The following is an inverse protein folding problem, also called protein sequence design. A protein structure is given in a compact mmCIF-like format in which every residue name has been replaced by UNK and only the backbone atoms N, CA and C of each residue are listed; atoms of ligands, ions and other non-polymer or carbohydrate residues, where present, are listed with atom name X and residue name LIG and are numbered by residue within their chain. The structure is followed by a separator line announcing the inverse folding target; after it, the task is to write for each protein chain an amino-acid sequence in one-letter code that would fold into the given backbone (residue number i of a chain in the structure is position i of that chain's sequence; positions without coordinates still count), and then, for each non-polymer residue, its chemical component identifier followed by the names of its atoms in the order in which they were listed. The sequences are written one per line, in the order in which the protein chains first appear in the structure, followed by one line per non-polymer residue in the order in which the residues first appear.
data_IF_261425324933
#
_entry.id   IF_261425324933
#
_cell.length_a   1.000
_cell.length_b   1.000
_cell.length_c   1.000
_cell.angle_alpha   90.00
_cell.angle_beta   90.00
_cell.angle_gamma   90.00
#
_symmetry.space_group_name_H-M   'P 1'
#
loop_
_entity.id
_entity.type
_entity.pdbx_description
1 polymer ?
#
# COMPACT_ATOMS: atom_id res chain seq x y z
N UNK A 1 1.39 13.69 16.23
CA UNK A 1 0.04 13.31 16.82
C UNK A 1 -1.54 13.88 15.59
N UNK A 2 -1.20 15.06 15.52
CA UNK A 2 -2.23 15.67 14.08
C UNK A 2 -2.66 15.48 13.37
N UNK A 3 -1.24 15.00 12.11
CA UNK A 3 -1.16 14.27 11.17
C UNK A 3 -1.50 13.04 11.09
N UNK A 4 -1.47 12.27 11.93
CA UNK A 4 -1.85 10.58 12.46
C UNK A 4 -3.01 11.13 12.72
N UNK A 5 -3.77 11.28 13.35
CA UNK A 5 -5.37 11.86 13.71
C UNK A 5 -6.00 11.89 11.67
N UNK A 6 -5.26 13.01 11.50
CA UNK A 6 -5.95 13.52 9.99
C UNK A 6 -5.89 11.98 9.15
N UNK A 7 -4.65 11.53 9.22
CA UNK A 7 -4.74 10.07 8.39
C UNK A 7 -6.00 9.14 9.07
N UNK A 8 -6.11 9.01 9.98
CA UNK A 8 -7.50 8.32 10.70
C UNK A 8 -8.40 8.94 9.70
N UNK A 9 -8.58 9.93 10.11
CA UNK A 9 -10.52 10.48 9.62
C UNK A 9 -9.94 9.99 7.93
N UNK A 10 -9.52 9.99 7.52
CA UNK A 10 -9.13 9.44 6.05
C UNK A 10 -9.71 8.28 5.60
N UNK A 11 -8.66 7.78 6.45
CA UNK A 11 -8.73 6.10 6.70
C UNK A 11 -10.54 5.58 6.92
N UNK A 12 -11.45 6.44 7.81
CA UNK A 12 -12.46 5.91 8.26
C UNK A 12 -13.68 6.16 7.39
N UNK A 13 -13.42 7.26 6.30
CA UNK A 13 -14.32 6.95 5.33
C UNK A 13 -14.35 6.14 4.09
N UNK A 14 -13.79 5.14 4.61
CA UNK A 14 -13.93 3.59 4.12
C UNK A 14 -13.23 3.39 2.59
N UNK A 15 -13.29 2.46 1.51
CA UNK A 15 -12.96 2.31 0.55
C UNK A 15 -11.71 3.89 -0.06
N UNK A 16 -10.40 3.48 0.12
CA UNK A 16 -9.31 4.51 -0.64
C UNK A 16 -9.73 4.81 -2.20
N UNK A 17 -9.92 3.24 -2.84
CA UNK A 17 -9.78 3.42 -3.92
C UNK A 17 -10.64 4.25 -5.08
N UNK A 18 -9.92 4.54 -6.52
CA UNK A 18 -10.24 5.47 -7.27
C UNK A 18 -11.44 4.83 -8.10
N UNK A 19 -12.83 4.67 -7.61
CA UNK A 19 -13.97 3.84 -7.90
C UNK A 19 -14.09 4.06 -9.60
N UNK A 20 -13.96 5.54 -10.21
CA UNK A 20 -13.88 5.77 -11.65
C UNK A 20 -12.86 5.00 -12.43
N UNK A 21 -11.34 4.84 -11.63
CA UNK A 21 -10.36 4.01 -12.40
C UNK A 21 -10.81 2.86 -12.24
N UNK A 22 -11.61 2.32 -11.40
CA UNK A 22 -11.85 0.77 -11.02
C UNK A 22 -12.89 0.57 -12.02
N UNK A 23 -13.78 1.20 -11.95
CA UNK A 23 -14.78 0.51 -13.47
C UNK A 23 -14.18 0.65 -14.20
N UNK A 24 -13.19 2.03 -14.83
CA UNK A 24 -12.71 1.60 -16.05
C UNK A 24 -11.80 0.45 -16.50
N UNK A 25 -11.15 0.04 -15.27
CA UNK A 25 -10.28 -1.51 -15.81
C UNK A 25 -10.83 -2.29 -15.62
N UNK A 26 -11.73 -2.61 -14.54
CA UNK A 26 -12.76 -3.64 -15.03
C UNK A 26 -13.45 -3.69 -16.62
N UNK A 27 -13.63 -2.35 -17.12
CA UNK A 27 -14.44 -2.80 -18.40
C UNK A 27 -13.00 -2.97 -19.67
N UNK A 28 -12.12 -2.60 -19.41
CA UNK A 28 -10.99 -2.59 -20.21
C UNK A 28 -10.51 -3.99 -20.42
N UNK A 29 -10.00 -4.27 -18.84
CA UNK A 29 -9.82 -5.96 -18.96
C UNK A 29 -11.00 -7.12 -18.75
N UNK A 30 -12.39 -6.49 -19.49
CA UNK A 30 -13.22 -7.86 -19.31
C UNK A 30 -13.53 -8.64 -18.25
N UNK A 31 -13.58 -7.83 -17.20
CA UNK A 31 -13.73 -8.61 -15.75
C UNK A 31 -15.05 -8.20 -15.53
N UNK A 32 -15.80 -9.00 -14.73
CA UNK A 32 -17.01 -8.72 -14.57
C UNK A 32 -17.24 -7.73 -12.87
N UNK A 33 -15.63 -8.37 -11.84
CA UNK A 33 -15.46 -7.88 -11.05
C UNK A 33 -13.95 -8.37 -10.35
N UNK A 34 -14.10 -8.03 -9.20
CA UNK A 34 -12.68 -8.53 -8.21
C UNK A 34 -12.74 -9.04 -6.89
N UNK A 35 -12.64 -10.32 -6.80
CA UNK A 35 -12.44 -10.80 -5.07
C UNK A 35 -11.15 -10.52 -4.25
N UNK A 36 -10.98 -10.08 -3.66
CA UNK A 36 -9.76 -9.86 -2.77
C UNK A 36 -10.08 -10.48 -1.24
N UNK A 37 -8.26 -10.44 -0.93
CA UNK A 37 -8.59 -11.34 0.28
C UNK A 37 -7.16 -10.71 0.93
N UNK A 38 -6.25 -10.98 0.57
CA UNK A 38 -4.68 -9.98 0.79
C UNK A 38 -4.83 -8.75 1.99
N UNK A 39 -3.96 -8.53 2.87
CA UNK A 39 -4.58 -7.59 3.27
C UNK A 39 -4.56 -6.23 3.15
N UNK A 40 -3.43 -5.85 2.02
CA UNK A 40 -3.47 -4.27 1.71
C UNK A 40 -4.31 -4.64 0.82
N UNK A 41 -4.95 -5.22 0.49
CA UNK A 41 -6.22 -5.55 -0.84
C UNK A 41 -7.52 -4.97 -0.26
N UNK A 42 -8.02 -5.61 0.79
CA UNK A 42 -8.49 -5.34 2.31
C UNK A 42 -8.73 -4.64 2.84
N UNK A 43 -7.36 -3.18 2.91
CA UNK A 43 -7.03 -2.46 3.42
C UNK A 43 -8.02 -1.27 2.59
N UNK A 44 -7.24 -1.37 1.09
CA UNK A 44 -7.71 -0.44 0.22
C UNK A 44 -9.09 -0.62 -0.55
N UNK A 45 -9.78 -1.55 -0.65
CA UNK A 45 -11.50 -1.58 -0.43
C UNK A 45 -11.93 -1.08 0.62
N UNK A 46 -11.58 -1.07 2.10
CA UNK A 46 -12.26 -1.07 3.05
C UNK A 46 -12.41 0.19 3.98
N UNK A 47 -10.81 0.52 3.97
CA UNK A 47 -10.29 0.93 5.27
C UNK A 47 -9.45 0.08 6.32
N UNK A 48 -10.38 -1.21 6.73
CA UNK A 48 -9.42 -1.80 7.17
C UNK A 48 -8.27 -2.70 7.34
N UNK A 49 -7.71 -2.70 8.56
CA UNK A 49 -6.75 -2.99 8.69
C UNK A 49 -6.95 -4.57 9.00
N UNK A 50 -6.67 -5.86 7.88
CA UNK A 50 -6.71 -7.30 8.42
C UNK A 50 -5.58 -7.45 9.40
N UNK A 51 -5.69 -7.26 10.47
CA UNK A 51 -4.11 -7.58 11.67
C UNK A 51 -4.06 -8.78 11.80
N UNK A 52 -5.21 -9.48 11.91
CA UNK A 52 -5.25 -11.08 12.17
C UNK A 52 -4.69 -11.94 10.13
N UNK A 53 -5.03 -11.58 9.68
CA UNK A 53 -4.54 -11.79 8.59
C UNK A 53 -3.14 -11.74 8.17
N UNK A 54 -2.36 -10.49 8.70
CA UNK A 54 -1.01 -10.41 8.54
C UNK A 54 -0.24 -11.35 9.78
N UNK A 55 -0.75 -11.57 11.01
CA UNK A 55 -0.17 -12.39 11.75
C UNK A 55 -0.26 -13.87 11.62
N UNK A 56 -1.08 -13.98 10.97
CA UNK A 56 -1.17 -15.40 11.25
C UNK A 56 -0.76 -15.98 9.42
N UNK A 57 -0.78 -15.10 8.58
CA UNK A 57 -0.23 -15.67 7.06
C UNK A 57 -1.29 -16.11 6.31
N UNK A 58 -2.44 -16.14 6.81
CA UNK A 58 -3.29 -16.58 6.09
C UNK A 58 -4.68 -15.42 6.35
N UNK A 59 -5.59 -15.59 4.76
CA UNK A 59 -6.84 -14.67 4.65
C UNK A 59 -7.87 -15.09 5.50
N UNK A 60 -8.47 -14.00 5.97
CA UNK A 60 -9.45 -14.07 6.97
C UNK A 60 -10.79 -12.92 6.71
N UNK A 61 -10.56 -12.36 5.61
CA UNK A 61 -11.83 -11.80 5.23
C UNK A 61 -11.41 -11.48 4.06
N UNK A 62 -13.13 -11.60 2.73
CA UNK A 62 -12.56 -11.35 1.32
C UNK A 62 -13.64 -9.80 1.42
N UNK A 63 -13.07 -9.41 0.00
CA UNK A 63 -13.66 -7.71 -0.21
C UNK A 63 -14.03 -8.08 -1.77
N UNK A 64 -15.58 -7.80 -2.24
CA UNK A 64 -15.99 -7.91 -3.69
C UNK A 64 -16.39 -6.66 -3.73
N UNK A 65 -16.42 -6.25 -5.45
CA UNK A 65 -16.22 -5.36 -6.31
C UNK A 65 -17.30 -5.88 -7.48
N UNK A 66 -18.21 -5.38 -8.00
CA UNK A 66 -18.62 -5.80 -9.07
C UNK A 66 -18.38 -4.76 -10.56
N UNK A 67 -18.27 -5.46 -11.66
CA UNK A 67 -18.59 -3.71 -12.51
C UNK A 67 -19.92 -2.88 -12.62
N UNK A 68 -20.64 -3.67 -11.74
CA UNK A 68 -22.09 -2.86 -12.12
C UNK A 68 -22.03 -1.79 -10.60
N UNK A 69 -22.00 -0.30 -11.43
CA UNK A 69 -21.84 0.81 -10.08
C UNK A 69 -22.85 0.68 -9.23
N UNK A 70 -23.89 0.66 -9.53
CA UNK A 70 -25.50 0.28 -8.84
C UNK A 70 -25.41 -0.85 -7.57
N UNK A 71 -24.30 -1.61 -7.70
CA UNK A 71 -24.21 -2.71 -6.57
C UNK A 71 -23.09 -1.95 -5.51
N UNK A 72 -23.49 -2.17 -4.49
CA UNK A 72 -22.73 -2.16 -3.11
C UNK A 72 -21.59 -3.29 -2.89
N UNK A 73 -20.51 -2.39 -2.81
CA UNK A 73 -19.33 -3.51 -2.59
C UNK A 73 -19.85 -4.50 -1.34
N UNK A 74 -19.50 -6.03 -1.37
CA UNK A 74 -19.49 -6.94 -0.59
C UNK A 74 -17.78 -6.97 0.28
N UNK A 75 -18.47 -7.19 1.65
CA UNK A 75 -17.76 -7.76 2.73
C UNK A 75 -18.14 -9.17 3.23
N UNK A 76 -17.00 -10.37 3.15
CA UNK A 76 -17.01 -11.19 3.53
C UNK A 76 -16.31 -11.58 5.22
N UNK A 77 -16.83 -11.89 6.16
CA UNK A 77 -16.11 -11.39 7.48
C UNK A 77 -16.33 -12.42 8.60
N UNK A 78 -15.38 -13.13 9.32
CA UNK A 78 -15.61 -13.75 10.64
C UNK A 78 -16.37 -12.89 11.52
N UNK A 79 -17.60 -13.00 12.10
CA UNK A 79 -18.61 -12.53 12.93
C UNK A 79 -17.45 -11.79 13.90
N UNK A 80 -16.56 -12.57 15.12
CA UNK A 80 -15.46 -12.23 15.90
C UNK A 80 -15.06 -11.32 15.06
N UNK A 81 -14.20 -11.37 14.00
CA UNK A 81 -13.67 -9.98 13.44
C UNK A 81 -14.32 -8.65 13.01
N UNK A 82 -15.45 -8.77 12.84
CA UNK A 82 -16.33 -7.80 12.74
C UNK A 82 -16.29 -7.08 13.70
N UNK A 83 -16.72 -8.00 15.05
CA UNK A 83 -17.85 -7.44 15.98
C UNK A 83 -16.49 -6.46 17.14
N UNK A 84 -15.07 -7.59 16.42
CA UNK A 84 -13.78 -6.61 17.86
C UNK A 84 -13.34 -5.90 17.13
N UNK A 85 -12.76 -5.65 15.45
CA UNK A 85 -11.96 -5.10 14.93
C UNK A 85 -12.74 -4.15 13.89
N UNK A 86 -13.70 -4.47 13.13
CA UNK A 86 -14.20 -3.68 11.92
C UNK A 86 -15.34 -2.62 12.37
N UNK A 87 -15.86 -3.31 13.47
CA UNK A 87 -17.45 -2.17 13.67
C UNK A 87 -16.36 -1.25 14.66
N UNK A 88 -15.29 -1.16 15.47
CA UNK A 88 -14.45 -0.66 16.29
C UNK A 88 -14.06 0.59 15.40
N UNK A 89 -13.54 0.41 14.21
CA UNK A 89 -13.05 1.33 13.05
C UNK A 89 -13.94 1.94 12.73
N UNK A 90 -15.01 2.24 13.03
CA UNK A 90 -16.53 3.47 12.42
C UNK A 90 -16.17 3.30 10.98
N UNK A 91 -15.68 2.36 10.09
CA UNK A 91 -15.81 2.85 8.92
C UNK A 91 -17.02 3.15 8.66
N UNK A 92 -16.90 4.69 7.19
CA UNK A 92 -18.30 4.51 6.31
C UNK A 92 -18.37 3.84 4.95
N UNK A 93 -18.33 2.68 5.44
CA UNK A 93 -18.30 1.90 3.95
C UNK A 93 -19.76 1.72 4.04
N UNK A 94 -19.97 2.22 2.56
CA UNK A 94 -21.70 1.96 2.16
C UNK A 94 -21.70 0.01 1.48
N UNK A 95 -21.39 -0.60 2.40
CA UNK A 95 -21.25 -2.49 1.55
C UNK A 95 -22.58 -3.25 2.03
N UNK A 96 -22.39 -4.05 1.54
CA UNK A 96 -23.50 -5.82 2.05
C UNK A 96 -22.50 -6.20 2.91
N UNK A 97 -22.96 -6.60 3.94
CA UNK A 97 -21.61 -7.11 4.80
C UNK A 97 -22.13 -8.55 5.21
N UNK A 98 -21.73 -9.45 4.55
CA UNK A 98 -21.71 -10.87 5.49
C UNK A 98 -21.09 -11.77 5.75
N UNK A 99 -21.41 -11.99 6.94
CA UNK A 99 -21.16 -12.67 8.20
C UNK A 99 -21.14 -14.13 8.57
N UNK A 100 -19.86 -14.82 8.50
CA UNK A 100 -20.33 -16.15 9.08
C UNK A 100 -19.38 -16.57 10.47
N UNK A 101 -19.68 -17.70 11.07
CA UNK A 101 -19.16 -18.29 12.38
C UNK A 101 -17.75 -19.33 11.99
N UNK A 102 -16.90 -19.19 12.56
CA UNK A 102 -16.09 -19.75 12.43
C UNK A 102 -16.01 -21.38 13.54
N UNK A 103 -16.90 -21.04 14.23
CA UNK A 103 -17.10 -22.70 15.39
C UNK A 103 -18.78 -23.34 15.33
N UNK A 104 -19.55 -23.15 14.37
CA UNK A 104 -20.27 -24.16 14.22
C UNK A 104 -19.95 -25.63 13.99
N UNK A 105 -20.48 -26.33 15.06
CA UNK A 105 -20.08 -28.02 15.50
C UNK A 105 -20.22 -28.45 14.21
N UNK A 106 -21.94 -28.14 14.20
CA UNK A 106 -22.63 -28.73 12.95
C UNK A 106 -22.08 -28.81 11.49
N UNK A 107 -21.23 -28.27 11.36
CA UNK A 107 -20.76 -27.99 9.43
C UNK A 107 -19.34 -28.96 9.84
N UNK A 108 -19.06 -29.54 10.75
CA UNK A 108 -17.77 -30.24 10.85
C UNK A 108 -18.28 -31.89 9.93
N UNK A 109 -19.20 -32.20 9.84
CA UNK A 109 -19.70 -32.79 8.68
C UNK A 109 -19.25 -32.87 6.94
N UNK A 110 -18.24 -32.07 6.51
CA UNK A 110 -17.55 -31.96 5.88
C UNK A 110 -16.50 -32.58 5.08
N UNK A 111 -17.39 -33.47 5.10
CA UNK A 111 -16.21 -34.62 4.39
C UNK A 111 -15.46 -34.30 2.88
N UNK A 112 -15.65 -32.98 2.72
CA UNK A 112 -15.11 -32.36 1.33
C UNK A 112 -16.19 -32.40 -0.08
N UNK A 113 -16.97 -32.85 0.50
CA UNK A 113 -18.39 -32.93 -0.32
C UNK A 113 -19.06 -32.17 -0.64
N UNK A 114 -19.60 -31.04 -0.11
CA UNK A 114 -20.87 -29.72 0.09
C UNK A 114 -20.39 -29.34 -1.26
N UNK A 115 -21.56 -29.76 -1.91
CA UNK A 115 -21.98 -28.92 -3.18
C UNK A 115 -23.11 -27.53 -2.86
N UNK A 116 -22.25 -26.81 -2.29
CA UNK A 116 -23.02 -25.62 -1.58
C UNK A 116 -24.47 -24.98 -2.59
N UNK A 117 -24.27 -24.90 -3.72
CA UNK A 117 -25.42 -24.84 -4.47
C UNK A 117 -26.50 -26.00 -4.73
N UNK A 118 -26.46 -27.16 -4.12
CA UNK A 118 -27.57 -28.08 -4.07
C UNK A 118 -28.08 -28.56 -2.59
N UNK A 119 -27.45 -27.76 -1.36
CA UNK A 119 -27.59 -27.68 -0.17
C UNK A 119 -28.91 -26.81 -0.08
N UNK A 120 -29.45 -26.88 1.16
CA UNK A 120 -30.14 -25.57 1.81
C UNK A 120 -28.85 -25.29 3.23
N UNK A 121 -29.04 -23.86 3.07
CA UNK A 121 -28.16 -23.19 4.23
C UNK A 121 -28.59 -23.88 5.71
N UNK A 122 -28.02 -24.57 6.27
CA UNK A 122 -28.40 -24.43 8.12
C UNK A 122 -27.95 -23.03 8.86
N UNK A 123 -29.12 -23.25 9.72
CA UNK A 123 -28.85 -22.37 10.71
C UNK A 123 -28.07 -21.29 11.37
N UNK A 124 -28.13 -20.02 10.37
CA UNK A 124 -26.47 -19.57 11.14
C UNK A 124 -26.63 -19.67 12.79
N UNK A 125 -25.39 -19.60 13.34
CA UNK A 125 -25.23 -19.38 14.73
C UNK A 125 -25.21 -18.00 14.92
N UNK A 126 -26.12 -17.94 16.18
CA UNK A 126 -26.30 -16.53 16.29
C UNK A 126 -25.10 -15.49 16.61
N UNK A 127 -25.25 -14.73 16.08
CA UNK A 127 -23.42 -13.53 16.03
C UNK A 127 -23.38 -13.46 17.86
N UNK A 128 -21.87 -13.02 17.86
CA UNK A 128 -21.80 -12.27 18.66
C UNK A 128 -22.82 -10.80 19.50
N UNK A 129 -23.99 -11.71 19.42
CA UNK A 129 -25.07 -10.44 19.69
C UNK A 129 -25.06 -9.62 20.62
N UNK A 130 -25.30 -8.57 21.27
CA UNK A 130 -25.48 -8.54 22.62
C UNK A 130 -26.68 -8.89 22.88
N UNK A 131 -26.75 -10.09 23.88
CA UNK A 131 -27.76 -10.70 24.03
C UNK A 131 -28.71 -10.59 25.29
N UNK A 132 -28.11 -9.18 26.14
CA UNK A 132 -28.84 -8.53 26.97
C UNK A 132 -27.87 -7.51 27.39
N UNK A 133 -28.40 -5.82 27.37
CA UNK A 133 -27.74 -5.27 28.25
C UNK A 133 -28.12 -5.60 29.98
N UNK A 134 -26.77 -6.27 30.32
CA UNK A 134 -26.77 -6.36 31.87
C UNK A 134 -27.38 -5.14 32.67
N UNK A 135 -27.79 -5.30 34.22
CA UNK A 135 -28.15 -4.79 34.99
C UNK A 135 -27.08 -3.05 35.19
N UNK A 136 -25.98 -3.40 34.18
CA UNK A 136 -24.72 -2.30 34.99
C UNK A 136 -25.50 -1.18 34.11
N UNK A 137 -24.63 0.42 34.03
CA UNK A 137 -24.27 0.86 33.15
C UNK A 137 -23.38 0.17 31.86
N UNK A 138 -23.48 0.30 30.71
CA UNK A 138 -22.79 0.47 29.41
C UNK A 138 -21.57 0.73 29.47
N UNK A 139 -20.47 0.44 29.47
CA UNK A 139 -19.25 1.00 29.04
C UNK A 139 -19.10 2.24 27.54
N UNK A 140 -18.13 3.29 27.74
CA UNK A 140 -18.21 3.90 26.49
C UNK A 140 -18.21 3.43 24.99
N UNK A 141 -17.31 2.55 25.09
CA UNK A 141 -16.51 1.84 24.29
C UNK A 141 -18.04 0.75 24.12
N UNK A 142 -18.71 0.06 24.62
CA UNK A 142 -19.94 -0.93 24.34
C UNK A 142 -21.01 0.10 23.36
N UNK A 143 -21.11 1.42 24.20
CA UNK A 143 -21.95 2.09 24.00
C UNK A 143 -21.80 2.76 22.26
N UNK A 144 -20.55 3.15 21.88
CA UNK A 144 -20.10 3.34 20.57
C UNK A 144 -20.76 1.93 19.60
N UNK A 145 -19.60 0.71 20.20
CA UNK A 145 -20.60 -0.82 19.46
C UNK A 145 -21.32 -0.28 19.15
N UNK A 146 -22.24 -0.48 19.94
CA UNK A 146 -24.00 -0.54 20.17
C UNK A 146 -24.66 0.65 18.72
N UNK A 147 -24.39 1.65 18.79
CA UNK A 147 -24.30 3.35 17.98
C UNK A 147 -24.03 2.50 16.33
N UNK A 148 -23.06 2.33 16.43
CA UNK A 148 -22.43 1.84 14.77
C UNK A 148 -23.14 0.34 14.30
N UNK A 149 -23.32 -0.29 15.33
CA UNK A 149 -23.99 -1.42 15.03
C UNK A 149 -25.36 -1.21 14.53
N UNK A 150 -26.45 -0.33 14.91
CA UNK A 150 -27.50 -0.07 15.12
C UNK A 150 -27.67 0.34 13.47
N UNK A 151 -26.37 1.47 13.27
CA UNK A 151 -26.65 2.09 11.31
C UNK A 151 -26.33 1.11 10.31
N UNK A 152 -25.55 0.05 10.70
CA UNK A 152 -25.41 -0.99 10.04
C UNK A 152 -26.44 -2.51 9.88
N UNK A 153 -27.43 -2.47 10.63
CA UNK A 153 -28.11 -3.89 10.95
C UNK A 153 -28.53 -4.15 9.69
N UNK A 154 -29.26 -2.90 8.80
CA UNK A 154 -29.92 -3.60 7.29
C UNK A 154 -29.25 -3.65 6.46
N UNK A 155 -27.71 -3.73 6.31
CA UNK A 155 -26.60 -4.01 5.67
C UNK A 155 -26.11 -5.76 6.17
N UNK A 156 -26.50 -5.96 7.33
CA UNK A 156 -25.86 -7.52 7.85
C UNK A 156 -26.57 -8.36 7.15
N UNK A 157 -26.15 -9.50 6.71
CA UNK A 157 -26.55 -10.89 6.42
C UNK A 157 -25.44 -12.02 7.14
N UNK A 158 -26.28 -12.29 8.09
CA UNK A 158 -25.32 -13.49 8.75
C UNK A 158 -25.55 -15.02 7.75
N UNK A 159 -24.70 -15.66 7.85
CA UNK A 159 -24.39 -16.89 7.55
C UNK A 159 -23.75 -18.18 8.22
N UNK A 160 -23.88 -19.70 7.92
CA UNK A 160 -23.94 -20.79 8.48
C UNK A 160 -22.20 -20.73 8.86
N UNK A 161 -21.47 -20.13 7.35
CA UNK A 161 -20.29 -20.52 7.36
C UNK A 161 -19.22 -19.35 6.12
N UNK A 162 -18.04 -19.58 6.24
CA UNK A 162 -17.64 -18.29 5.25
C UNK A 162 -18.15 -19.04 3.62
N UNK A 163 -18.08 -20.09 3.32
CA UNK A 163 -18.58 -20.48 1.41
C UNK A 163 -19.83 -20.25 1.82
N UNK A 164 -21.06 -20.22 2.96
CA UNK A 164 -22.45 -19.50 2.23
C UNK A 164 -22.40 -17.65 1.88
N UNK A 165 -21.60 -17.06 3.59
CA UNK A 165 -21.40 -15.97 3.24
C UNK A 165 -20.35 -15.29 1.63
N UNK A 166 -19.69 -15.75 1.03
CA UNK A 166 -19.38 -15.63 0.08
C UNK A 166 -20.15 -15.81 -1.29
N UNK A 167 -20.55 -17.18 -1.47
CA UNK A 167 -21.61 -17.43 -2.28
C UNK A 167 -23.07 -16.32 -2.52
N UNK A 168 -23.71 -15.98 -1.26
CA UNK A 168 -24.48 -14.92 -1.12
C UNK A 168 -23.92 -13.61 -1.76
N UNK A 169 -22.85 -13.23 -1.17
CA UNK A 169 -22.24 -11.96 -1.90
C UNK A 169 -21.77 -11.90 -3.28
N UNK A 170 -21.79 -13.46 -3.85
CA UNK A 170 -21.02 -13.68 -5.25
C UNK A 170 -22.30 -13.26 -6.23
N UNK A 171 -23.73 -14.07 -5.43
CA UNK A 171 -24.90 -13.90 -6.29
C UNK A 171 -25.70 -12.53 -6.11
N UNK A 172 -25.63 -11.65 -5.07
CA UNK A 172 -25.78 -10.15 -5.25
C UNK A 172 -25.25 -9.34 -5.70
N UNK A 173 -23.80 -9.74 -6.30
CA UNK A 173 -22.80 -8.86 -6.98
C UNK A 173 -23.04 -9.49 -7.97
N UNK A 174 -23.54 -10.51 -8.46
CA UNK A 174 -23.77 -11.42 -10.01
C UNK A 174 -22.23 -11.78 -10.54
N UNK A 175 -21.55 -11.92 -9.84
CA UNK A 175 -20.23 -12.56 -9.81
C UNK A 175 -20.15 -14.35 -9.26
N UNK A 176 -21.42 -14.88 -9.47
CA UNK A 176 -21.22 -16.00 -9.71
C UNK A 176 -21.57 -16.54 -11.03
N UNK A 177 -21.49 -15.86 -12.18
CA UNK A 177 -21.35 -16.55 -13.20
C UNK A 177 -20.37 -15.43 -13.80
N UNK A 178 -19.50 -15.58 -14.73
CA UNK A 178 -18.95 -14.57 -16.07
C UNK A 178 -16.80 -14.67 -15.18
N UNK A 179 -16.11 -13.42 -15.88
CA UNK A 179 -14.68 -13.84 -15.18
C UNK A 179 -14.43 -12.54 -14.03
N UNK A 180 -13.92 -13.35 -13.20
CA UNK A 180 -13.54 -12.75 -11.99
C UNK A 180 -11.85 -12.35 -11.34
N UNK A 181 -11.49 -11.50 -11.53
CA UNK A 181 -10.37 -11.27 -10.77
C UNK A 181 -9.93 -11.28 -9.51
N UNK A 182 -8.66 -12.23 -8.97
CA UNK A 182 -8.40 -12.20 -7.61
C UNK A 182 -7.00 -12.17 -7.30
N UNK A 183 -6.77 -11.88 -5.97
CA UNK A 183 -5.71 -11.58 -5.70
C UNK A 183 -5.48 -12.88 -4.86
N UNK A 184 -5.84 -14.07 -4.00
CA UNK A 184 -4.72 -15.39 -3.71
C UNK A 184 -5.75 -16.41 -4.29
N UNK A 185 -5.02 -17.41 -3.88
CA UNK A 185 -5.44 -18.84 -4.97
C UNK A 185 -6.17 -19.84 -3.60
N UNK A 186 -6.77 -18.73 -2.53
CA UNK A 186 -8.02 -19.52 -1.38
C UNK A 186 -8.89 -19.02 -2.49
N UNK A 187 -9.44 -17.85 -2.97
CA UNK A 187 -10.91 -17.54 -3.56
C UNK A 187 -10.81 -18.48 -4.82
N UNK A 188 -10.19 -18.68 -5.83
CA UNK A 188 -10.09 -19.51 -6.87
C UNK A 188 -10.78 -21.43 -6.55
N UNK A 189 -9.86 -22.04 -5.06
CA UNK A 189 -10.35 -22.74 -4.45
C UNK A 189 -11.72 -22.98 -3.96
N UNK A 190 -11.90 -22.09 -3.36
CA UNK A 190 -13.19 -21.32 -2.43
C UNK A 190 -14.70 -21.74 -3.41
N UNK A 191 -14.62 -20.62 -4.54
CA UNK A 191 -14.81 -20.86 -6.35
C UNK A 191 -15.57 -21.84 -6.68
N UNK A 192 -14.62 -22.90 -6.73
CA UNK A 192 -14.38 -23.74 -7.18
C UNK A 192 -15.28 -24.91 -6.89
N UNK A 193 -15.32 -25.12 -5.29
CA UNK A 193 -15.53 -25.83 -4.01
C UNK A 193 -17.15 -25.28 -4.09
N UNK A 194 -18.00 -24.11 -4.25
CA UNK A 194 -19.54 -23.93 -4.15
C UNK A 194 -19.85 -24.23 -5.68
N UNK A 195 -19.02 -24.71 -7.01
CA UNK A 195 -19.94 -25.21 -8.01
C UNK A 195 -20.16 -24.10 -8.63
N UNK A 196 -19.98 -22.99 -8.86
CA UNK A 196 -20.30 -21.68 -9.76
C UNK A 196 -19.50 -21.58 -10.76
N UNK A 197 -20.58 -21.43 -11.66
CA UNK A 197 -19.88 -21.35 -12.89
C UNK A 197 -19.27 -19.84 -13.46
N UNK A 198 -18.10 -19.46 -12.16
CA UNK A 198 -17.46 -18.45 -12.16
C UNK A 198 -15.86 -18.40 -13.09
N UNK A 199 -15.52 -18.20 -13.87
CA UNK A 199 -13.61 -18.39 -14.45
C UNK A 199 -13.29 -17.20 -13.88
N UNK A 200 -12.37 -17.73 -12.69
CA UNK A 200 -11.02 -16.83 -11.89
C UNK A 200 -10.35 -16.17 -12.95
N UNK A 201 -9.63 -15.16 -13.01
CA UNK A 201 -8.05 -14.90 -13.51
C UNK A 201 -7.72 -14.73 -12.29
N UNK A 202 -6.17 -13.96 -12.86
CA UNK A 202 -4.59 -13.57 -11.57
C UNK A 202 -5.65 -11.97 -12.02
N UNK A 203 -6.13 -11.51 -10.54
CA UNK A 203 -6.19 -9.85 -10.75
C UNK A 203 -5.19 -8.57 -10.26
N UNK A 204 -4.05 -9.09 -10.39
CA UNK A 204 -3.18 -8.31 -9.91
C UNK A 204 -3.08 -7.42 -10.27
N UNK A 205 -3.05 -7.67 -11.65
CA UNK A 205 -2.69 -6.98 -13.44
C UNK A 205 -3.69 -5.47 -13.23
N UNK A 206 -4.88 -5.96 -12.97
CA UNK A 206 -5.95 -5.32 -12.64
C UNK A 206 -5.44 -4.14 -11.45
N UNK A 207 -6.20 -4.73 -10.37
CA UNK A 207 -5.65 -3.96 -9.39
C UNK A 207 -4.84 -3.02 -9.00
N UNK A 208 -3.36 -3.77 -9.68
CA UNK A 208 -2.21 -2.66 -10.13
C UNK A 208 -2.81 -1.21 -11.38
N UNK A 209 -3.31 -1.52 -11.99
CA UNK A 209 -3.93 -0.31 -13.21
C UNK A 209 -4.84 0.59 -12.22
N UNK A 210 -5.32 0.41 -11.17
CA UNK A 210 -6.25 0.76 -10.76
C UNK A 210 -5.69 1.83 -9.69
N UNK A 211 -4.79 0.78 -8.85
CA UNK A 211 -3.52 1.17 -7.70
C UNK A 211 -2.65 2.70 -8.38
N UNK A 212 -2.45 2.78 -9.48
CA UNK A 212 -1.37 3.28 -10.43
C UNK A 212 -1.96 5.00 -9.96
N UNK A 213 -3.30 5.20 -10.18
CA UNK A 213 -3.98 6.27 -10.39
C UNK A 213 -4.94 6.68 -8.70
N UNK A 214 -4.37 7.38 -8.50
CA UNK A 214 -4.55 7.99 -7.05
C UNK A 214 -6.02 8.45 -6.41
N UNK A 215 -6.19 8.33 -5.59
CA UNK A 215 -7.99 8.69 -5.40
C UNK A 215 -7.07 10.06 -4.35
N UNK A 216 -7.78 11.24 -4.04
CA UNK A 216 -7.89 12.38 -3.07
C UNK A 216 -7.50 11.69 -2.07
N UNK A 217 -7.93 10.76 -1.44
CA UNK A 217 -7.62 10.11 -0.07
C UNK A 217 -6.19 10.01 -0.55
N UNK A 218 -6.01 8.95 -0.76
CA UNK A 218 -4.56 8.59 -1.01
C UNK A 218 -3.17 9.10 -1.00
N UNK A 219 -3.87 10.31 -2.27
CA UNK A 219 -3.19 11.57 -2.41
C UNK A 219 -2.87 12.66 -0.93
N UNK A 220 -3.45 12.36 0.07
CA UNK A 220 -3.31 13.20 1.30
C UNK A 220 -2.61 12.62 1.89
N UNK A 221 -2.79 10.88 2.33
CA UNK A 221 -2.45 9.86 3.21
C UNK A 221 -0.79 9.80 2.74
N UNK A 222 -0.85 9.34 1.62
CA UNK A 222 0.71 9.58 1.08
C UNK A 222 1.91 11.01 0.90
N UNK A 223 1.06 12.11 1.26
CA UNK A 223 1.36 13.65 1.61
C UNK A 223 2.19 13.16 3.31
N UNK A 224 1.14 12.81 3.66
CA UNK A 224 1.79 12.57 5.34
C UNK A 224 2.23 11.74 5.63
N UNK A 225 2.78 10.40 4.91
CA UNK A 225 3.88 9.32 5.27
C UNK A 225 5.05 9.67 4.52
N UNK A 226 4.97 10.30 3.55
CA UNK A 226 6.05 10.64 2.54
C UNK A 226 7.02 12.29 3.44
N UNK A 227 6.28 12.36 4.00
CA UNK A 227 6.54 13.76 5.21
C UNK A 227 7.18 13.25 6.34
N UNK A 228 6.30 12.65 6.67
CA UNK A 228 6.90 12.18 7.86
C UNK A 228 8.45 10.49 7.76
N UNK A 229 8.41 10.56 6.31
CA UNK A 229 9.29 9.30 6.16
C UNK A 229 10.94 10.32 6.44
N UNK A 230 10.31 11.23 5.34
CA UNK A 230 11.65 12.21 5.27
C UNK A 230 12.12 13.05 6.63
N UNK A 231 11.04 13.41 7.01
CA UNK A 231 11.23 13.92 8.34
C UNK A 231 12.03 12.95 9.15
N UNK A 232 11.41 11.95 9.57
CA UNK A 232 12.20 10.68 10.53
C UNK A 232 13.56 10.33 9.84
N UNK A 233 13.75 10.17 8.77
CA UNK A 233 15.28 10.30 7.88
C UNK A 233 16.35 11.22 8.42
N UNK A 234 15.78 12.64 8.13
CA UNK A 234 16.74 13.60 8.35
C UNK A 234 16.90 13.53 9.84
N UNK A 235 15.62 13.71 10.87
CA UNK A 235 16.09 13.20 12.16
C UNK A 235 16.76 12.49 12.81
N UNK A 236 16.62 10.76 12.63
CA UNK A 236 17.89 9.81 12.40
C UNK A 236 19.35 10.33 12.52
N UNK A 237 19.47 10.76 10.80
CA UNK A 237 20.75 11.43 10.92
C UNK A 237 21.73 12.50 11.24
N UNK A 238 20.63 13.18 12.30
CA UNK A 238 21.12 14.57 12.68
C UNK A 238 21.50 13.91 14.52
N UNK A 239 21.15 13.09 14.75
CA UNK A 239 21.45 12.02 15.79
C UNK A 239 22.41 11.08 16.28
N UNK A 240 23.47 10.93 14.72
CA UNK A 240 24.40 10.11 14.73
C UNK A 240 25.81 11.03 15.26
N UNK A 241 26.64 10.35 15.59
CA UNK A 241 27.68 10.67 16.64
C UNK A 241 29.11 9.80 15.62
N UNK A 242 30.07 10.35 16.08
CA UNK A 242 31.40 9.85 15.34
C UNK A 242 31.86 8.56 15.87
N UNK A 243 31.15 7.35 15.21
CA UNK A 243 31.21 5.65 15.80
C UNK A 243 30.30 5.48 15.87
N UNK A 244 29.01 5.63 15.25
CA UNK A 244 27.97 5.15 15.69
C UNK A 244 27.56 4.28 14.40
N UNK A 245 27.06 3.27 14.73
CA UNK A 245 27.08 1.91 13.48
C UNK A 245 26.02 1.85 12.53
N UNK A 246 25.89 1.49 11.73
CA UNK A 246 24.51 1.21 10.57
C UNK A 246 23.64 0.92 11.65
N UNK A 247 23.70 -0.30 12.32
CA UNK A 247 22.34 -0.35 13.37
C UNK A 247 22.02 0.59 13.78
N UNK A 248 22.80 1.68 14.63
CA UNK A 248 22.66 2.21 15.65
C UNK A 248 21.42 3.59 14.96
N UNK A 249 21.99 3.67 13.66
CA UNK A 249 21.53 4.87 12.40
C UNK A 249 19.72 4.31 12.02
N UNK A 250 20.09 2.87 12.01
CA UNK A 250 18.22 1.91 11.84
C UNK A 250 17.29 2.23 12.75
N UNK A 251 18.13 1.72 14.27
CA UNK A 251 17.41 1.63 15.38
C UNK A 251 17.10 3.61 15.67
N UNK A 252 17.55 4.29 15.08
CA UNK A 252 17.08 6.02 15.16
C UNK A 252 16.16 6.07 14.20
N UNK A 253 16.34 5.64 12.81
CA UNK A 253 15.14 5.63 12.23
C UNK A 253 13.92 5.30 12.40
N UNK A 254 14.12 3.98 12.81
CA UNK A 254 12.85 2.96 12.80
C UNK A 254 11.89 3.70 14.46
N UNK A 255 12.05 4.22 15.14
CA UNK A 255 11.95 5.30 16.47
C UNK A 255 11.87 6.43 15.70
N UNK A 256 12.34 7.42 14.67
CA UNK A 256 11.70 8.40 14.30
C UNK A 256 10.35 8.32 13.60
N UNK A 257 10.62 7.09 13.06
CA UNK A 257 9.35 6.86 11.79
C UNK A 257 7.95 6.55 13.35
N UNK A 258 8.17 5.60 14.52
CA UNK A 258 7.58 5.25 15.27
C UNK A 258 7.00 6.58 15.79
N UNK A 259 7.71 7.73 16.05
CA UNK A 259 6.57 9.11 16.82
C UNK A 259 6.22 9.73 15.76
N UNK A 260 6.73 9.89 14.63
CA UNK A 260 5.42 10.18 13.45
C UNK A 260 4.38 9.75 13.01
N UNK A 261 3.97 8.42 13.46
CA UNK A 261 2.53 7.80 13.17
C UNK A 261 3.52 6.55 11.66
N UNK A 262 4.48 6.82 11.65
CA UNK A 262 4.72 5.90 10.69
C UNK A 262 5.37 4.14 10.95
N UNK A 263 4.95 3.15 10.40
CA UNK A 263 5.84 2.06 10.54
C UNK A 263 6.94 1.55 10.04
N UNK A 264 8.18 1.69 10.56
CA UNK A 264 9.25 1.67 9.21
C UNK A 264 9.48 0.31 8.31
N UNK A 265 10.20 0.29 7.58
CA UNK A 265 9.91 -0.83 6.58
C UNK A 265 11.51 -1.26 6.25
N UNK A 266 12.06 0.21 5.67
CA UNK A 266 13.41 -0.40 5.20
C UNK A 266 14.18 0.76 5.62
N UNK A 267 15.27 0.57 5.59
CA UNK A 267 16.59 1.60 5.57
C UNK A 267 17.68 1.26 4.77
N UNK A 268 18.02 1.29 3.96
CA UNK A 268 19.50 1.15 3.12
C UNK A 268 20.71 1.81 3.61
N UNK A 269 21.69 1.75 3.67
CA UNK A 269 22.42 2.22 4.06
C UNK A 269 23.88 2.06 3.13
N UNK A 270 23.94 2.54 2.19
CA UNK A 270 25.23 2.76 0.57
C UNK A 270 24.20 1.84 0.07
N UNK A 271 24.70 0.77 -0.26
CA UNK A 271 24.08 -0.84 -0.87
C UNK A 271 23.88 -1.40 0.07
N UNK A 272 23.82 -1.52 0.86
CA UNK A 272 23.54 -2.57 2.25
C UNK A 272 22.69 -2.49 2.64
N UNK A 273 21.61 -3.89 2.75
CA UNK A 273 20.31 -3.72 2.68
C UNK A 273 20.17 -5.79 4.13
N UNK A 274 21.38 -5.81 4.37
CA UNK A 274 21.42 -7.18 5.33
C UNK A 274 21.26 -6.43 6.73
N UNK A 275 20.13 -7.70 7.85
CA UNK A 275 20.04 -6.96 8.95
C UNK A 275 21.21 -7.30 9.92
N UNK A 276 22.05 -8.39 9.69
CA UNK A 276 23.67 -8.32 10.09
C UNK A 276 24.49 -7.38 10.14
N UNK A 277 24.63 -7.03 8.69
CA UNK A 277 25.57 -6.10 8.66
C UNK A 277 25.77 -4.68 9.79
N UNK A 278 26.92 -4.59 10.24
CA UNK A 278 27.06 -3.91 11.05
C UNK A 278 28.36 -3.04 10.99
N UNK A 279 28.92 -1.83 10.69
CA UNK A 279 30.18 -1.10 10.66
C UNK A 279 29.81 0.07 11.13
N UNK A 280 30.94 0.97 11.64
CA UNK A 280 30.98 2.04 12.30
C UNK A 280 31.17 3.38 10.97
N UNK A 281 30.39 4.51 11.32
CA UNK A 281 30.62 5.39 10.59
C UNK A 281 31.64 6.45 11.04
N UNK A 282 32.22 6.69 10.05
CA UNK A 282 33.45 7.77 10.95
C UNK A 282 33.83 9.20 9.76
N UNK A 283 34.16 10.08 10.77
CA UNK A 283 34.79 11.46 9.47
C UNK A 283 35.47 10.72 8.82
N UNK A 284 35.04 11.62 7.42
CA UNK A 284 35.02 11.72 5.81
C UNK A 284 34.83 10.30 5.48
N UNK A 285 33.64 9.83 5.83
CA UNK A 285 33.01 8.69 5.47
C UNK A 285 31.48 9.38 4.61
N UNK A 286 31.25 9.21 3.33
CA UNK A 286 30.02 9.48 2.29
C UNK A 286 29.28 8.56 2.31
N UNK A 287 27.89 8.25 2.48
CA UNK A 287 27.44 7.38 2.21
C UNK A 287 25.64 7.84 1.56
N UNK A 288 25.20 7.10 1.11
CA UNK A 288 23.50 7.27 0.62
C UNK A 288 22.68 6.83 1.51
N UNK A 289 21.57 6.64 2.08
CA UNK A 289 20.13 6.48 2.64
C UNK A 289 19.53 6.20 1.33
N UNK A 290 18.38 5.36 1.45
CA UNK A 290 17.88 4.68 0.71
C UNK A 290 16.26 4.67 1.70
N UNK A 291 15.29 5.37 1.85
CA UNK A 291 15.08 5.23 3.77
C UNK A 291 12.91 4.79 2.85
N UNK A 292 12.62 3.80 3.75
CA UNK A 292 11.15 3.28 3.42
C UNK A 292 10.49 3.79 4.88
N UNK A 293 9.55 3.96 4.86
CA UNK A 293 8.44 3.82 6.02
C UNK A 293 7.08 3.73 5.31
N UNK A 294 5.86 3.85 5.93
CA UNK A 294 4.75 4.20 5.76
C UNK A 294 3.54 4.09 6.77
N UNK A 295 2.44 5.04 6.48
CA UNK A 295 1.00 5.23 6.96
C UNK A 295 0.31 4.57 7.18
N UNK A 296 -0.63 4.27 7.36
CA UNK A 296 -1.72 3.54 6.96
C UNK A 296 -1.67 3.28 5.58
N UNK A 297 -0.08 2.19 5.49
CA UNK A 297 0.19 1.11 4.36
C UNK A 297 0.50 2.41 3.07
N UNK A 298 0.33 3.28 3.04
CA UNK A 298 0.91 3.70 1.79
C UNK A 298 2.61 4.04 2.48
N UNK A 299 3.54 3.61 1.35
CA UNK A 299 4.78 4.20 1.61
C UNK A 299 5.04 6.14 1.25
N UNK A 300 6.60 6.00 1.96
CA UNK A 300 7.18 7.26 1.53
C UNK A 300 8.36 6.64 1.18
N UNK A 301 9.16 7.36 0.66
CA UNK A 301 10.48 6.80 -0.33
C UNK A 301 11.88 7.87 -0.46
N UNK A 302 12.69 8.11 0.17
CA UNK A 302 13.30 9.45 0.29
C UNK A 302 15.06 8.58 0.36
N UNK A 303 15.57 9.26 -0.59
CA UNK A 303 17.06 8.91 -1.53
C UNK A 303 17.51 10.59 -0.66
N UNK A 304 18.78 10.17 0.39
CA UNK A 304 19.39 11.22 0.24
C UNK A 304 21.26 11.17 0.76
N UNK A 305 22.06 12.12 0.07
CA UNK A 305 23.73 11.81 0.46
C UNK A 305 23.66 12.74 1.46
N UNK A 306 24.77 11.38 2.47
CA UNK A 306 25.04 11.89 3.77
C UNK A 306 26.71 12.20 3.80
N UNK A 307 27.93 13.15 4.54
CA UNK A 307 28.63 13.26 4.42
C UNK A 307 28.94 14.03 5.78
N UNK A 308 29.76 12.90 6.39
CA UNK A 308 30.50 13.04 7.81
C UNK A 308 31.49 14.11 7.43
N UNK A 309 31.76 15.10 7.98
CA UNK A 309 32.64 16.22 7.31
C UNK A 309 32.51 16.89 5.93
N UNK A 310 33.66 17.16 5.74
CA UNK A 310 33.75 17.84 4.35
C UNK A 310 33.97 16.81 3.54
N UNK A 311 33.04 17.12 2.36
CA UNK A 311 32.94 16.17 1.17
C UNK A 311 33.90 16.50 -0.17
N UNK A 312 34.42 14.51 -0.30
CA UNK A 312 35.95 15.20 -1.35
C UNK A 312 34.49 15.91 -2.75
N UNK A 313 36.27 16.10 -3.19
CA UNK A 313 35.73 16.78 -4.71
C UNK A 313 34.95 15.68 -5.94
N UNK A 314 35.04 14.87 -5.64
CA UNK A 314 35.12 13.61 -6.42
C UNK A 314 33.47 13.38 -6.11
N UNK A 315 33.08 13.40 -4.87
CA UNK A 315 31.89 13.06 -4.22
C UNK A 315 30.65 14.30 -4.50
N UNK A 316 31.31 15.43 -4.12
CA UNK A 316 30.95 16.57 -4.11
C UNK A 316 30.12 16.89 -6.01
N UNK A 317 31.19 16.92 -7.25
CA UNK A 317 31.01 16.66 -8.36
C UNK A 317 29.70 15.46 -8.80
N UNK A 318 29.63 14.35 -7.82
CA UNK A 318 28.91 13.14 -8.15
C UNK A 318 27.20 13.92 -7.75
N UNK A 319 27.23 14.26 -6.42
CA UNK A 319 25.96 14.83 -5.98
C UNK A 319 25.46 16.33 -6.56
N UNK A 320 26.54 17.20 -7.42
CA UNK A 320 26.00 17.99 -7.97
C UNK A 320 25.29 18.17 -9.25
N UNK A 321 26.03 16.78 -10.06
CA UNK A 321 25.39 16.33 -11.07
C UNK A 321 24.11 15.50 -10.79
N UNK A 322 23.50 14.55 -10.03
CA UNK A 322 22.40 13.78 -10.03
C UNK A 322 21.48 15.27 -9.41
N UNK A 323 21.90 16.30 -8.94
CA UNK A 323 21.15 17.20 -8.43
C UNK A 323 20.37 17.72 -9.31
N UNK A 324 21.37 18.12 -10.60
CA UNK A 324 20.75 18.83 -11.90
C UNK A 324 20.29 17.94 -12.69
N UNK A 325 20.51 16.61 -12.98
CA UNK A 325 19.57 15.43 -13.10
C UNK A 325 18.24 15.59 -12.78
N UNK A 326 18.15 15.64 -11.53
CA UNK A 326 16.46 15.40 -10.84
C UNK A 326 16.26 17.16 -10.96
N UNK A 327 16.86 18.27 -11.00
CA UNK A 327 16.21 19.52 -11.55
C UNK A 327 15.73 19.36 -13.03
N UNK A 328 16.38 18.87 -14.27
CA UNK A 328 15.98 19.15 -15.63
C UNK A 328 14.64 17.94 -15.74
N UNK A 329 14.82 16.71 -14.82
CA UNK A 329 13.58 16.03 -14.57
C UNK A 329 12.31 16.94 -14.06
N UNK A 330 12.27 16.72 -12.81
CA UNK A 330 10.92 17.87 -12.15
C UNK A 330 10.67 18.82 -13.32
N UNK A 331 11.14 19.67 -13.42
CA UNK A 331 10.95 20.96 -14.27
C UNK A 331 9.98 20.39 -15.51
N UNK A 332 10.23 19.16 -16.18
CA UNK A 332 10.10 18.19 -17.38
C UNK A 332 8.80 17.22 -16.75
N UNK A 333 8.46 16.90 -15.53
CA UNK A 333 7.37 15.93 -15.07
C UNK A 333 6.03 16.45 -15.54
N UNK A 334 5.60 15.74 -16.20
CA UNK A 334 4.03 15.72 -16.70
C UNK A 334 3.12 14.90 -17.23
N UNK A 335 2.01 14.91 -17.51
CA UNK A 335 1.10 14.05 -18.12
C UNK A 335 1.56 13.59 -19.36
N UNK A 336 1.30 12.52 -19.87
CA UNK A 336 1.56 12.16 -21.24
C UNK A 336 3.22 11.35 -21.68
N UNK A 337 4.54 12.37 -20.56
CA UNK A 337 5.87 11.70 -20.47
C UNK A 337 6.06 10.26 -20.06
N UNK A 338 7.20 9.61 -20.85
CA UNK A 338 7.00 8.45 -20.67
C UNK A 338 8.17 7.85 -19.70
N UNK A 339 8.30 7.21 -18.98
CA UNK A 339 9.41 6.74 -18.17
C UNK A 339 10.66 6.67 -18.77
N UNK A 340 10.86 5.80 -19.72
CA UNK A 340 12.33 6.47 -20.64
C UNK A 340 12.33 7.56 -20.80
N UNK A 341 11.29 8.37 -21.15
CA UNK A 341 11.89 9.89 -21.49
C UNK A 341 12.39 10.81 -20.36
N UNK A 342 11.97 10.20 -18.85
CA UNK A 342 12.33 10.61 -17.74
C UNK A 342 13.71 10.63 -17.53
N UNK A 343 13.87 9.58 -17.97
CA UNK A 343 15.21 8.67 -17.84
C UNK A 343 16.45 9.37 -18.15
N UNK A 344 15.84 9.51 -20.13
CA UNK A 344 16.50 10.41 -20.49
C UNK A 344 17.01 11.87 -20.42
N UNK A 345 16.22 12.43 -19.83
CA UNK A 345 16.24 13.54 -19.61
C UNK A 345 17.25 13.95 -18.73
N UNK A 346 16.86 13.19 -17.25
CA UNK A 346 17.98 13.21 -16.42
C UNK A 346 19.61 12.99 -16.85
N UNK A 347 19.50 11.75 -17.54
CA UNK A 347 21.02 11.35 -17.83
C UNK A 347 21.60 12.75 -18.77
N UNK A 348 20.55 12.86 -19.72
CA UNK A 348 21.19 14.07 -20.51
C UNK A 348 21.68 15.57 -19.77
N UNK A 349 21.27 15.66 -18.70
CA UNK A 349 21.53 16.85 -17.99
C UNK A 349 22.69 16.35 -17.47
N UNK A 350 22.99 15.48 -16.68
CA UNK A 350 24.02 15.29 -15.78
C UNK A 350 25.42 14.50 -16.93
N UNK A 351 25.30 14.21 -18.31
CA UNK A 351 26.07 14.21 -18.96
C UNK A 351 26.16 15.53 -19.46
N UNK A 352 25.56 16.62 -19.72
CA UNK A 352 26.16 17.82 -20.00
C UNK A 352 26.98 18.55 -18.87
N UNK A 353 26.80 18.39 -17.64
CA UNK A 353 27.58 18.66 -16.29
C UNK A 353 28.66 18.18 -17.07
N UNK A 354 29.47 17.09 -17.63
CA UNK A 354 31.20 16.62 -17.71
C UNK A 354 30.72 15.63 -17.03
N UNK A 355 29.85 14.49 -16.34
CA UNK A 355 29.52 13.91 -15.39
C UNK A 355 29.59 12.48 -15.92
N UNK A 356 30.31 11.61 -15.80
CA UNK A 356 30.93 10.62 -16.62
C UNK A 356 30.13 9.23 -16.29
N UNK A 357 29.77 9.22 -15.27
CA UNK A 357 29.31 8.01 -14.46
C UNK A 357 28.48 7.63 -15.17
N UNK A 358 27.76 6.18 -15.32
CA UNK A 358 26.33 5.70 -14.99
C UNK A 358 25.49 5.78 -13.97
N UNK A 359 24.42 6.30 -14.23
CA UNK A 359 23.39 6.77 -12.78
C UNK A 359 22.04 5.55 -13.82
N UNK A 360 21.56 5.12 -12.75
CA UNK A 360 20.58 4.19 -13.16
C UNK A 360 19.39 4.99 -12.24
N UNK A 361 19.36 5.60 -12.80
CA UNK A 361 17.84 6.40 -13.29
C UNK A 361 16.75 5.88 -13.45
N UNK A 362 15.79 6.30 -12.30
CA UNK A 362 14.83 4.56 -12.27
C UNK A 362 13.53 5.54 -12.05
N UNK A 363 12.67 5.83 -12.61
CA UNK A 363 10.76 6.18 -11.86
C UNK A 363 10.35 5.05 -11.71
N UNK A 364 9.49 4.96 -10.55
CA UNK A 364 8.47 3.67 -10.73
C UNK A 364 8.11 4.71 -9.74
N UNK A 365 6.52 3.82 -9.91
CA UNK A 365 4.72 4.34 -9.19
C UNK A 365 5.36 3.70 -7.55
N UNK A 366 4.25 4.48 -6.92
CA UNK A 366 4.58 4.01 -5.21
C UNK A 366 3.15 4.24 -4.83
N UNK A 367 2.99 3.34 -3.65
CA UNK A 367 1.59 3.55 -3.09
C UNK A 367 1.44 2.71 -2.20
N UNK A 368 0.23 1.96 -1.66
CA UNK A 368 0.37 0.57 -0.65
C UNK A 368 1.12 -0.26 -1.07
N UNK A 369 1.98 -0.75 -2.28
CA UNK A 369 3.29 -1.16 -2.29
C UNK A 369 4.31 -0.23 -3.05
N UNK A 370 5.40 -0.36 -2.55
CA UNK A 370 6.69 0.09 -2.83
C UNK A 370 6.85 0.62 -4.67
N UNK A 371 6.19 -0.38 -5.16
CA UNK A 371 6.59 -0.50 -6.57
C UNK A 371 5.02 -1.00 -7.16
N UNK A 372 3.57 0.01 -7.38
CA UNK A 372 2.62 -0.97 -7.46
C UNK A 372 2.37 -0.62 -9.23
N UNK A 373 3.54 0.02 -10.01
CA UNK A 373 3.02 -0.43 -11.37
C UNK A 373 2.47 -1.80 -11.80
N UNK A 374 1.44 -2.06 -12.90
CA UNK A 374 1.41 -3.45 -13.80
C UNK A 374 2.68 -3.57 -14.13
N UNK A 375 3.23 -5.23 -14.33
CA UNK A 375 4.09 -5.69 -15.06
C UNK A 375 3.74 -6.02 -16.48
N UNK A 376 4.47 -5.97 -17.47
CA UNK A 376 4.53 -6.40 -18.70
C UNK A 376 3.79 -7.26 -19.15
N UNK A 377 2.87 -7.35 -19.99
CA UNK A 377 1.74 -8.04 -20.40
C UNK A 377 1.10 -8.90 -19.31
N UNK A 378 0.62 -8.31 -18.50
CA UNK A 378 0.00 -8.90 -17.20
C UNK A 378 0.16 -9.36 -16.15
N UNK A 379 2.02 -9.63 -16.40
CA UNK A 379 3.16 -10.24 -15.31
C UNK A 379 3.15 -9.16 -13.95
N UNK A 380 2.41 -9.76 -12.69
CA UNK A 380 2.84 -8.92 -11.82
C UNK A 380 4.44 -8.95 -11.85
N UNK A 381 5.09 -8.75 -12.37
CA UNK A 381 6.92 -8.87 -12.32
C UNK A 381 7.54 -7.41 -12.09
N UNK A 382 8.02 -7.64 -10.64
CA UNK A 382 8.69 -6.43 -10.35
C UNK A 382 10.01 -6.38 -11.84
N UNK A 383 10.08 -7.47 -12.56
CA UNK A 383 11.61 -7.33 -13.35
C UNK A 383 10.75 -6.81 -14.69
N UNK A 384 9.79 -7.28 -15.17
CA UNK A 384 9.08 -7.57 -16.39
C UNK A 384 8.29 -5.87 -16.38
N UNK A 385 8.56 -4.78 -16.51
CA UNK A 385 7.91 -3.43 -16.63
C UNK A 385 7.82 -2.73 -17.73
N UNK A 386 6.64 -2.61 -18.26
CA UNK A 386 6.38 -1.59 -19.40
C UNK A 386 6.91 -0.02 -19.50
N UNK A 387 7.00 0.35 -20.49
CA UNK A 387 7.66 1.74 -20.83
C UNK A 387 6.13 2.56 -20.26
N UNK A 388 5.90 3.17 -18.88
CA UNK A 388 4.42 3.73 -18.40
C UNK A 388 4.28 5.15 -18.95
N UNK A 389 3.55 5.84 -19.58
CA UNK A 389 3.34 6.81 -19.44
C UNK A 389 2.69 7.47 -18.75
N UNK A 390 3.51 8.81 -17.77
CA UNK A 390 2.91 9.53 -16.58
C UNK A 390 1.49 9.97 -16.87
N UNK A 391 0.15 10.00 -15.97
CA UNK A 391 -1.07 10.19 -15.90
C UNK A 391 -1.17 11.00 -14.51
N UNK A 392 -2.31 12.19 -15.13
CA UNK A 392 -2.47 12.88 -13.56
C UNK A 392 -2.78 11.76 -12.64
N UNK A 393 -2.75 12.83 -11.07
CA UNK A 393 -2.82 11.44 -10.04
C UNK A 393 -2.14 10.09 -9.99
N UNK A 394 -1.01 9.97 -10.87
CA UNK A 394 0.23 9.21 -10.35
C UNK A 394 1.01 10.00 -9.48
N UNK A 395 1.51 9.48 -8.09
CA UNK A 395 2.50 8.82 -7.55
C UNK A 395 3.83 8.46 -8.01
N UNK A 396 4.98 9.37 -8.39
CA UNK A 396 6.44 8.50 -8.72
C UNK A 396 7.11 8.61 -7.62
N UNK A 397 8.09 8.15 -7.74
CA UNK A 397 9.36 8.05 -7.12
C UNK A 397 10.39 8.21 -8.41
N UNK A 398 11.47 9.06 -8.28
CA UNK A 398 12.82 9.22 -8.94
C UNK A 398 14.27 8.72 -8.33
N UNK A 399 14.71 8.01 -8.70
CA UNK A 399 15.86 7.25 -8.16
C UNK A 399 16.72 8.03 -9.01
N UNK A 400 18.00 8.54 -8.61
CA UNK A 400 19.15 8.82 -8.96
C UNK A 400 20.67 8.75 -8.06
N UNK A 401 20.58 7.43 -8.26
CA UNK A 401 21.70 6.55 -7.31
C UNK A 401 23.01 6.62 -7.87
N UNK A 402 24.16 6.81 -7.24
CA UNK A 402 25.59 6.82 -7.98
C UNK A 402 26.05 5.52 -6.92
N UNK A 403 26.57 4.53 -8.01
CA UNK A 403 27.10 3.42 -6.78
C UNK A 403 28.16 2.61 -7.81
N UNK A 404 29.19 2.08 -6.73
CA UNK A 404 30.37 1.14 -7.08
C UNK A 404 31.32 2.20 -8.16
N UNK A 405 30.95 3.42 -8.08
CA UNK A 405 31.87 4.15 -9.53
C UNK A 405 33.66 4.24 -8.49
N UNK A 406 34.15 3.95 -7.06
CA UNK A 406 35.06 4.42 -6.70
C UNK A 406 35.87 5.51 -5.86
N UNK A 407 34.77 7.01 -6.44
CA UNK A 407 35.19 8.06 -6.42
C UNK A 407 34.94 8.10 -4.59
N UNK A 408 34.92 7.46 -3.68
CA UNK A 408 35.31 7.71 -2.13
C UNK A 408 34.08 7.23 -1.85
N UNK A 409 32.77 6.94 -1.79
CA UNK A 409 31.24 7.25 -1.60
C UNK A 409 30.26 6.51 -2.43
N UNK A 410 28.83 6.77 -1.89
CA UNK A 410 28.00 6.68 -2.89
C UNK A 410 27.20 7.85 -2.79
N UNK A 411 26.17 7.89 -3.57
CA UNK A 411 25.42 9.29 -3.42
C UNK A 411 23.96 8.90 -3.90
N UNK A 412 23.16 9.29 -3.78
CA UNK A 412 21.79 8.78 -3.85
C UNK A 412 21.05 10.11 -3.48
N UNK A 413 19.91 10.61 -4.44
CA UNK A 413 19.04 11.64 -4.46
C UNK A 413 17.79 10.95 -4.75
N UNK A 414 16.44 11.20 -4.42
CA UNK A 414 15.45 10.53 -4.63
C UNK A 414 14.02 11.17 -3.67
N UNK A 415 13.49 11.55 -4.06
CA UNK A 415 11.98 12.43 -3.73
C UNK A 415 10.40 11.79 -4.22
N UNK A 416 9.21 11.90 -4.03
CA UNK A 416 8.07 11.58 -4.37
C UNK A 416 7.80 12.89 -5.09
N UNK A 417 7.14 12.99 -6.21
CA UNK A 417 6.34 13.50 -7.22
C UNK A 417 5.12 13.15 -7.43
N UNK A 418 3.75 13.90 -7.00
CA UNK A 418 2.77 14.19 -7.77
C UNK A 418 2.67 14.65 -8.97
N UNK A 419 1.94 13.50 -9.74
CA UNK A 419 1.67 13.96 -11.38
C UNK A 419 0.50 15.09 -11.28
N UNK A 420 0.20 16.04 -11.61
CA UNK A 420 -0.65 17.16 -11.57
C UNK A 420 -0.90 17.59 -13.30
N UNK A 421 -2.46 18.38 -13.39
CA UNK A 421 -2.66 18.15 -14.68
C UNK A 421 -1.39 19.33 -15.59
N UNK A 422 -0.68 20.03 -14.89
CA UNK A 422 0.03 21.24 -15.01
C UNK A 422 1.58 20.89 -15.08
N UNK A 423 1.75 19.34 -14.29
CA UNK A 423 3.23 19.39 -14.28
C UNK A 423 3.47 18.33 -12.71
N UNK A 424 4.73 18.34 -12.25
CA UNK A 424 4.68 17.68 -11.13
C UNK A 424 5.23 18.05 -9.70
N UNK A 425 4.32 17.86 -8.97
CA UNK A 425 4.30 18.69 -7.10
C UNK A 425 5.20 17.36 -6.36
N UNK A 426 6.36 18.08 -6.22
CA UNK A 426 6.88 17.26 -4.94
C UNK A 426 5.97 17.24 -3.57
N UNK A 427 6.02 16.14 -3.02
CA UNK A 427 4.96 15.90 -1.45
C UNK A 427 5.79 15.48 -0.10
N UNK A 428 6.84 15.59 -0.36
CA UNK A 428 8.03 15.28 0.23
C UNK A 428 9.54 16.11 0.57
N UNK A 429 9.70 17.49 -0.20
CA UNK A 429 10.71 17.99 -0.03
C UNK A 429 11.01 18.80 0.75
N UNK A 430 12.21 18.55 1.74
CA UNK A 430 12.64 19.07 2.88
C UNK A 430 13.88 20.28 2.25
N UNK A 431 13.87 20.65 1.36
CA UNK A 431 14.98 21.75 0.62
C UNK A 431 16.42 21.62 0.78
N UNK A 432 16.92 20.19 1.25
CA UNK A 432 18.08 19.72 0.87
C UNK A 432 18.37 18.67 0.71
N UNK A 433 18.96 18.47 -0.49
CA UNK A 433 19.64 17.21 -1.58
C UNK A 433 20.84 16.38 -1.04
N UNK A 434 21.65 17.01 0.04
CA UNK A 434 23.05 16.54 0.72
C UNK A 434 22.58 16.38 2.43
N UNK A 435 23.05 16.13 2.87
CA UNK A 435 23.24 16.34 4.25
C UNK A 435 24.75 16.54 4.98
N UNK A 436 25.24 17.24 5.90
CA UNK A 436 26.50 17.72 6.12
C UNK A 436 26.69 17.43 7.63
N UNK A 437 27.41 16.60 8.24
CA UNK A 437 27.11 16.47 9.98
C UNK A 437 28.93 16.85 10.29
#
# INVERSE_FOLDING_TARGET
LAKHMKAAELVKKGSLMNLNQAFRVLHEEKLDGLIVSLPKNIFYFTGYHDHLAVRYGSPTSFALLSKDENKKMCIVMNQFIYYFSFIDGDFKLDSKDYLFTGWNKNNTGLDGKLNVSQTDEPDASPAYTWQSMGRYPIGQIEENRLNVLSQKLDAISESADYDWALMKAMKYLELDKGIVGTDHPVIDQTIKKLGLDTITIDGDHALRKIKIIKSEREIELMRISAQNNADASIAAIKQIRNGATHQDLKALFFSECSKRGNVPSLLQIDTVNSEVFNKSLRDGDCFAIDAVSHGFHYNGDFGRTVFIGEPSKSMKNATDAISLGWDAVREKLRPGLKYSEVRKIGRDAMKKSGFTYSVALTPHSIGLTHTDEPGKNGAGSFWQKDDLILQENMIISVDLPVLNTGIGGTAHLEDLTLITSDGGEQINDIGNRIIVL
#
